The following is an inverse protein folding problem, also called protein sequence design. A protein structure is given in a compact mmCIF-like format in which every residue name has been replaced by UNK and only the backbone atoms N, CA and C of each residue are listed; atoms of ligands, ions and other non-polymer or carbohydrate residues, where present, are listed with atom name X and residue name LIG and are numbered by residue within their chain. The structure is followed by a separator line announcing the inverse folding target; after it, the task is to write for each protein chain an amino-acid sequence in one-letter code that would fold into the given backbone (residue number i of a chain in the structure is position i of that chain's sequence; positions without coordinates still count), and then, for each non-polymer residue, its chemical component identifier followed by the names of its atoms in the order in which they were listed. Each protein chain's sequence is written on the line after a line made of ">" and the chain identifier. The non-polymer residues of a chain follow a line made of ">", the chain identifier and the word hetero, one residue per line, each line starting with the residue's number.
data_IF_230365205494
#
_entry.id   IF_230365205494
#
_cell.length_a   1.000
_cell.length_b   1.000
_cell.length_c   1.000
_cell.angle_alpha   90.00
_cell.angle_beta   90.00
_cell.angle_gamma   90.00
#
_symmetry.space_group_name_H-M   'P 1'
#
loop_
_entity.id
_entity.type
_entity.pdbx_description
1 polymer ?
#
# COMPACT_ATOMS: atom_id res chain seq x y z
N UNK A 1 20.25 -10.08 11.16
CA UNK A 1 19.47 -8.85 11.90
C UNK A 1 19.11 -7.73 10.98
N UNK A 2 20.09 -7.51 10.34
CA UNK A 2 19.54 -5.99 9.48
C UNK A 2 18.52 -5.86 8.72
N UNK A 3 17.74 -7.27 8.01
CA UNK A 3 16.81 -7.46 7.26
C UNK A 3 15.54 -7.35 7.88
N UNK A 4 14.81 -8.05 9.29
CA UNK A 4 14.26 -7.51 10.45
C UNK A 4 13.78 -6.66 10.69
N UNK A 5 15.06 -5.59 10.67
CA UNK A 5 14.85 -3.89 11.11
C UNK A 5 14.57 -3.21 9.68
N UNK A 6 14.78 -3.87 8.65
CA UNK A 6 13.81 -2.84 7.63
C UNK A 6 12.78 -3.48 7.40
N UNK A 7 12.27 -4.26 7.52
CA UNK A 7 11.02 -5.17 7.44
C UNK A 7 10.13 -4.65 8.68
N UNK A 8 10.28 -4.23 9.86
CA UNK A 8 10.09 -3.08 11.20
C UNK A 8 9.95 -1.92 10.66
N UNK A 9 10.67 -1.35 9.84
CA UNK A 9 10.41 0.29 9.26
C UNK A 9 9.62 0.14 8.28
N UNK A 10 9.73 -0.90 7.26
CA UNK A 10 8.83 -1.07 6.30
C UNK A 10 6.91 -1.46 7.42
N UNK A 11 7.04 -1.86 7.82
CA UNK A 11 5.33 -2.16 8.85
C UNK A 11 5.42 -0.79 9.42
N UNK A 12 6.33 -0.12 10.06
CA UNK A 12 5.52 1.35 10.55
C UNK A 12 5.33 2.03 9.47
N UNK A 13 5.91 2.03 8.46
CA UNK A 13 6.10 3.55 7.04
C UNK A 13 4.33 3.24 6.37
N UNK A 14 4.47 1.76 6.32
CA UNK A 14 2.85 1.65 5.69
C UNK A 14 2.09 1.43 6.60
N UNK A 15 1.92 0.93 7.99
CA UNK A 15 0.62 1.45 8.47
C UNK A 15 0.80 2.97 8.86
N UNK A 16 1.86 3.93 8.85
CA UNK A 16 1.53 5.28 9.25
C UNK A 16 1.23 5.99 7.84
N UNK A 17 1.37 5.68 6.53
CA UNK A 17 1.06 5.94 5.20
C UNK A 17 -0.44 6.34 4.82
N UNK A 18 -1.18 5.43 4.84
CA UNK A 18 -2.52 5.82 4.31
C UNK A 18 -3.26 6.40 5.39
N UNK A 19 -3.26 6.52 6.42
CA UNK A 19 -3.25 7.93 7.21
C UNK A 19 -3.08 8.86 7.04
N UNK A 20 -2.08 9.36 6.58
CA UNK A 20 -1.42 10.49 6.04
C UNK A 20 -2.20 11.04 4.80
N UNK A 21 -2.15 9.97 3.73
CA UNK A 21 -2.75 10.13 2.64
C UNK A 21 -4.08 10.51 2.34
N UNK A 22 -5.28 8.94 3.02
CA UNK A 22 -6.52 8.82 2.70
C UNK A 22 -7.02 9.78 2.32
N UNK A 23 -6.48 11.54 3.36
CA UNK A 23 -7.73 12.70 3.11
C UNK A 23 -7.32 13.41 1.83
N UNK A 24 -6.02 12.83 1.24
CA UNK A 24 -5.92 13.28 -0.44
C UNK A 24 -6.77 12.61 -1.57
N UNK A 25 -7.27 11.34 -1.25
CA UNK A 25 -7.61 10.04 -1.80
C UNK A 25 -9.22 10.56 -2.38
N UNK A 26 -9.95 11.41 -1.22
CA UNK A 26 -11.06 11.69 -1.56
C UNK A 26 -11.74 12.35 -2.88
N UNK A 27 -10.35 13.18 -3.32
CA UNK A 27 -10.75 13.92 -4.37
C UNK A 27 -9.52 13.99 -5.43
N UNK A 28 -8.53 12.99 -5.35
CA UNK A 28 -7.04 12.20 -5.55
C UNK A 28 -7.76 10.80 -7.15
N UNK A 29 -7.81 11.05 -7.62
CA UNK A 29 -7.56 9.81 -8.66
C UNK A 29 -6.50 8.85 -8.40
N UNK A 30 -7.05 7.47 -8.01
CA UNK A 30 -5.97 6.59 -7.65
C UNK A 30 -4.67 6.37 -8.68
N UNK A 31 -4.82 6.31 -9.86
CA UNK A 31 -3.95 6.55 -10.92
C UNK A 31 -3.25 7.83 -10.39
N UNK A 32 -3.65 8.77 -10.19
CA UNK A 32 -2.76 9.91 -9.95
C UNK A 32 -1.91 9.93 -8.75
N UNK A 33 -2.24 9.23 -7.76
CA UNK A 33 -1.67 9.06 -7.03
C UNK A 33 -0.48 7.98 -6.64
N UNK A 34 -0.79 7.05 -7.67
CA UNK A 34 0.20 6.27 -7.84
C UNK A 34 1.07 6.71 -8.24
N UNK A 35 1.04 7.99 -9.54
CA UNK A 35 1.75 8.28 -10.36
C UNK A 35 2.86 9.28 -9.24
N UNK A 36 2.10 9.66 -8.28
CA UNK A 36 3.01 10.28 -7.58
C UNK A 36 4.26 9.64 -6.64
N UNK A 37 3.36 8.56 -5.91
CA UNK A 37 4.31 7.81 -5.06
C UNK A 37 4.74 6.90 -6.20
N UNK A 38 4.95 6.29 -7.48
CA UNK A 38 6.08 5.72 -8.35
C UNK A 38 7.13 6.91 -8.52
N UNK A 39 7.37 8.20 -8.49
CA UNK A 39 8.55 8.83 -8.16
C UNK A 39 9.09 8.53 -7.34
N UNK A 40 8.85 8.41 -5.74
CA UNK A 40 10.20 7.95 -5.25
C UNK A 40 10.25 6.31 -5.42
N UNK A 41 9.74 5.66 -6.00
CA UNK A 41 10.25 4.37 -6.31
C UNK A 41 11.61 4.18 -7.78
N UNK A 42 11.32 5.29 -8.33
CA UNK A 42 12.22 5.79 -9.35
C UNK A 42 13.32 6.38 -8.54
N UNK A 43 13.21 7.23 -7.77
CA UNK A 43 14.69 8.11 -7.03
C UNK A 43 15.12 6.75 -6.45
N UNK A 44 14.37 6.52 -5.60
CA UNK A 44 15.22 5.01 -4.84
C UNK A 44 15.89 4.41 -5.67
N UNK A 45 15.32 3.68 -6.48
CA UNK A 45 15.95 2.49 -7.24
C UNK A 45 17.31 3.66 -7.93
N UNK A 46 17.60 4.95 -8.30
CA UNK A 46 18.96 5.24 -8.79
C UNK A 46 19.62 5.07 -7.63
N UNK A 47 19.14 5.55 -6.32
CA UNK A 47 19.84 5.39 -5.34
C UNK A 47 20.44 4.22 -4.57
N UNK A 48 19.92 3.00 -4.91
CA UNK A 48 19.79 1.33 -4.52
C UNK A 48 21.55 0.94 -5.19
N UNK A 49 21.96 -0.15 -4.82
CA UNK A 49 22.65 -0.77 -5.60
C UNK A 49 22.17 -1.68 -6.44
N UNK A 50 22.34 -1.44 -7.88
CA UNK A 50 22.05 -2.84 -9.08
C UNK A 50 22.89 -3.95 -9.13
N UNK A 51 22.32 -5.25 -9.21
CA UNK A 51 23.15 -5.90 -9.94
C UNK A 51 23.24 -5.67 -11.43
N UNK A 52 23.46 -7.24 -11.95
CA UNK A 52 23.47 -7.69 -13.39
C UNK A 52 22.09 -6.92 -14.22
N UNK A 53 22.19 -6.57 -15.54
CA UNK A 53 21.09 -7.05 -16.27
C UNK A 53 20.45 -8.36 -16.47
N UNK A 54 19.64 -8.75 -16.23
CA UNK A 54 19.12 -10.23 -17.03
C UNK A 54 17.82 -9.77 -17.45
N UNK A 55 17.58 -10.60 -18.88
CA UNK A 55 16.32 -10.16 -19.47
C UNK A 55 14.78 -10.60 -18.24
N UNK A 56 15.28 -12.04 -17.96
CA UNK A 56 14.51 -12.62 -16.93
C UNK A 56 14.13 -11.56 -15.95
N UNK A 57 15.14 -11.39 -15.30
CA UNK A 57 14.68 -9.95 -13.84
C UNK A 57 14.10 -8.91 -14.43
N UNK A 58 14.23 -8.80 -15.49
CA UNK A 58 13.15 -7.35 -16.76
C UNK A 58 11.95 -7.77 -16.57
N UNK A 59 11.82 -8.96 -16.96
CA UNK A 59 10.61 -9.27 -17.45
C UNK A 59 9.82 -10.14 -16.01
N UNK A 60 10.16 -10.39 -14.81
CA UNK A 60 10.04 -10.31 -13.34
C UNK A 60 9.16 -9.09 -12.65
N UNK A 61 10.18 -8.06 -12.86
CA UNK A 61 10.33 -6.82 -12.25
C UNK A 61 8.63 -6.15 -12.95
N UNK A 62 8.65 -6.31 -14.29
CA UNK A 62 7.67 -5.19 -15.27
C UNK A 62 6.23 -6.37 -14.54
N UNK A 63 6.06 -7.61 -14.57
CA UNK A 63 4.92 -8.18 -14.10
C UNK A 63 4.47 -8.11 -13.17
N UNK A 64 5.52 -8.10 -11.96
CA UNK A 64 5.34 -8.00 -10.81
C UNK A 64 4.96 -6.18 -10.45
N UNK A 65 5.05 -5.22 -11.43
CA UNK A 65 5.17 -3.83 -11.27
C UNK A 65 3.75 -3.67 -11.87
N UNK A 66 2.93 -4.65 -13.05
CA UNK A 66 1.40 -4.70 -13.66
C UNK A 66 1.07 -5.37 -12.53
N UNK A 67 1.21 -6.37 -12.20
CA UNK A 67 0.26 -7.05 -11.43
C UNK A 67 0.12 -6.37 -9.66
N UNK A 68 1.08 -6.25 -8.82
CA UNK A 68 1.18 -5.75 -7.60
C UNK A 68 1.14 -4.16 -7.88
N UNK A 69 2.18 -3.86 -8.28
CA UNK A 69 2.23 -1.79 -8.17
C UNK A 69 1.03 -1.10 -9.17
N UNK A 70 0.64 -1.87 -10.60
CA UNK A 70 -0.68 -1.31 -10.83
C UNK A 70 -1.65 -1.80 -10.09
N UNK A 71 -1.90 -3.15 -10.53
CA UNK A 71 -3.77 -3.60 -10.34
C UNK A 71 -3.58 -3.39 -8.64
N UNK A 72 -2.75 -4.50 -8.11
CA UNK A 72 -2.72 -4.20 -6.52
C UNK A 72 -2.75 -3.11 -5.99
N UNK A 73 -1.78 -2.56 -6.58
CA UNK A 73 -2.14 -0.69 -6.22
C UNK A 73 -3.60 -0.02 -5.98
N UNK A 74 -4.23 -0.01 -7.44
CA UNK A 74 -5.25 0.13 -7.39
C UNK A 74 -6.17 -0.17 -6.63
N UNK A 75 -6.24 -1.72 -6.66
CA UNK A 75 -7.47 -2.28 -5.55
C UNK A 75 -6.98 -1.73 -3.88
N UNK A 76 -6.11 -1.39 -3.70
CA UNK A 76 -5.27 -1.20 -2.19
C UNK A 76 -6.07 -0.16 -2.01
N UNK A 77 -5.70 1.19 -2.90
CA UNK A 77 -5.91 2.13 -2.64
C UNK A 77 -7.38 3.04 -2.70
N UNK A 78 -8.29 2.01 -3.18
CA UNK A 78 -9.78 2.05 -3.77
C UNK A 78 -10.23 1.54 -2.54
N UNK A 79 -9.79 0.44 -1.69
CA UNK A 79 -9.97 -0.03 -0.84
C UNK A 79 -9.82 0.61 0.68
N UNK A 80 -8.66 1.83 0.92
CA UNK A 80 -8.62 2.88 1.25
C UNK A 80 -9.13 3.85 1.07
N UNK A 81 -9.19 4.40 0.13
CA UNK A 81 -10.43 5.52 -0.33
C UNK A 81 -11.98 4.93 -0.03
N UNK A 82 -12.85 3.79 -0.05
CA UNK A 82 -13.74 3.30 0.18
C UNK A 82 -14.09 2.98 1.56
N UNK A 83 -13.24 2.21 1.86
CA UNK A 83 -13.19 1.67 3.69
C UNK A 83 -12.46 2.09 5.00
N UNK A 84 -11.66 3.00 4.50
CA UNK A 84 -10.69 3.51 5.23
C UNK A 84 -9.18 2.30 5.55
N UNK A 85 -8.48 3.43 6.18
CA UNK A 85 -7.14 2.93 6.13
C UNK A 85 -6.97 1.73 6.66
N UNK A 86 -7.51 1.43 8.22
CA UNK A 86 -7.85 0.21 8.87
C UNK A 86 -8.43 -0.70 7.83
N UNK A 87 -9.48 -0.75 7.29
CA UNK A 87 -10.30 -1.95 6.35
C UNK A 87 -9.18 -1.79 5.29
N UNK A 88 -8.64 -1.01 4.33
CA UNK A 88 -7.59 -1.22 3.04
C UNK A 88 -6.42 -2.11 3.79
N UNK A 89 -6.15 -1.98 5.58
CA UNK A 89 -4.65 -2.59 5.95
C UNK A 89 -5.34 -4.08 6.10
N UNK A 90 -6.52 -4.00 6.68
CA UNK A 90 -6.62 -5.61 7.46
C UNK A 90 -7.15 -6.19 6.24
N UNK A 91 -7.73 -5.87 5.46
CA UNK A 91 -8.50 -7.14 3.99
C UNK A 91 -7.21 -7.02 3.57
N UNK A 92 -5.98 -6.62 2.81
CA UNK A 92 -4.93 -6.79 2.44
C UNK A 92 -3.81 -7.12 2.94
N UNK A 93 -4.03 -6.99 4.31
CA UNK A 93 -3.10 -8.22 4.74
C UNK A 93 -3.25 -9.73 4.90
N UNK A 94 -4.63 -10.03 3.84
CA UNK A 94 -4.66 -11.41 3.71
C UNK A 94 -3.05 -12.18 3.24
N UNK A 95 -2.85 -11.52 2.23
CA UNK A 95 -1.91 -11.97 1.21
C UNK A 95 -0.50 -12.74 2.16
N UNK A 96 -0.21 -12.33 3.42
CA UNK A 96 0.23 -12.82 4.55
C UNK A 96 0.05 -14.52 4.48
N UNK A 97 -1.34 -14.76 4.95
CA UNK A 97 -1.06 -16.20 4.44
C UNK A 97 -0.97 -16.92 2.98
N UNK A 98 -1.72 -15.94 1.90
CA UNK A 98 -1.39 -16.63 0.64
C UNK A 98 0.04 -17.16 0.16
N UNK A 99 0.70 -15.47 0.74
CA UNK A 99 2.58 -15.63 0.24
C UNK A 99 3.01 -16.92 0.81
N UNK A 100 2.76 -17.67 1.93
CA UNK A 100 3.73 -18.98 2.27
C UNK A 100 2.99 -20.10 1.24
N UNK A 101 1.85 -20.23 1.20
CA UNK A 101 1.09 -21.24 0.00
C UNK A 101 1.71 -21.09 -1.20
N UNK A 102 1.89 -19.88 -1.70
CA UNK A 102 2.55 -19.95 -2.95
C UNK A 102 4.48 -20.18 -3.49
N UNK A 103 4.53 -19.61 -2.09
CA UNK A 103 5.91 -19.62 -1.95
C UNK A 103 6.37 -21.17 -1.70
N UNK A 104 5.29 -22.09 -1.59
CA UNK A 104 5.74 -23.53 -1.46
C UNK A 104 6.02 -23.43 0.67
N UNK A 105 6.48 -22.59 1.35
CA UNK A 105 6.71 -22.27 2.39
C UNK A 105 5.54 -22.84 3.64
N UNK A 106 5.09 -24.08 3.43
CA UNK A 106 3.42 -24.55 4.12
C UNK A 106 4.29 -24.40 5.84
N UNK A 107 5.17 -24.48 5.98
CA UNK A 107 5.55 -24.63 7.43
C UNK A 107 5.47 -23.65 8.46
N UNK A 108 5.18 -22.12 7.13
CA UNK A 108 5.25 -20.88 7.88
C UNK A 108 3.44 -20.29 7.49
N UNK A 109 2.73 -20.90 6.96
CA UNK A 109 0.93 -20.97 7.21
C UNK A 109 0.11 -21.14 8.15
N UNK A 110 0.64 -21.63 9.24
CA UNK A 110 -0.17 -21.26 10.91
C UNK A 110 0.57 -20.17 11.17
N UNK A 111 1.66 -19.71 11.09
CA UNK A 111 1.95 -18.41 12.10
C UNK A 111 1.75 -17.14 11.31
N UNK A 112 1.73 -17.54 9.92
CA UNK A 112 1.41 -16.09 9.04
C UNK A 112 -0.94 -16.62 9.51
N UNK A 113 -1.35 -17.44 9.62
CA UNK A 113 -2.53 -17.44 10.24
C UNK A 113 -3.10 -16.86 11.31
N UNK A 114 -2.04 -17.42 12.57
CA UNK A 114 -2.29 -16.54 13.70
C UNK A 114 -2.02 -14.94 13.69
N UNK A 115 -1.03 -14.65 12.88
CA UNK A 115 -0.53 -13.18 12.98
C UNK A 115 -1.87 -12.36 12.36
N UNK A 116 -2.35 -12.87 10.87
CA UNK A 116 -3.82 -12.26 10.40
C UNK A 116 -5.35 -12.74 11.17
N UNK A 117 -5.30 -13.48 12.29
CA UNK A 117 -6.31 -13.75 13.43
C UNK A 117 -6.03 -12.60 14.43
N UNK A 118 -4.35 -12.20 14.67
CA UNK A 118 -4.39 -11.22 15.86
C UNK A 118 -4.94 -10.24 15.27
N UNK A 119 -4.56 -9.23 14.22
CA UNK A 119 -4.75 -8.58 13.66
C UNK A 119 -6.26 -8.30 13.01
N UNK A 120 -6.83 -9.61 13.01
CA UNK A 120 -8.47 -8.62 12.64
C UNK A 120 -8.95 -8.88 13.99
N UNK A 121 -8.43 -9.62 14.83
CA UNK A 121 -9.62 -9.25 16.72
C UNK A 121 -9.07 -7.59 17.12
N UNK A 122 -7.51 -7.52 17.12
CA UNK A 122 -6.85 -6.02 17.25
C UNK A 122 -7.97 -5.11 16.85
N UNK A 123 -8.11 -4.87 15.13
CA UNK A 123 -8.35 -3.92 14.85
C UNK A 123 -10.30 -4.13 13.91
N UNK A 124 -10.63 -5.05 15.12
CA UNK A 124 -12.04 -5.02 14.62
C UNK A 124 -12.78 -3.81 14.98
N UNK A 125 -13.56 -3.57 13.88
CA UNK A 125 -14.47 -2.62 13.64
C UNK A 125 -15.44 -3.15 12.99
N UNK A 126 -17.02 -2.36 13.83
CA UNK A 126 -18.19 -2.74 12.88
C UNK A 126 -18.53 -1.81 11.62
N UNK A 127 -17.79 -0.52 11.76
CA UNK A 127 -18.25 0.58 10.66
C UNK A 127 -17.83 -0.27 9.43
N UNK A 128 -16.77 -1.16 9.24
CA UNK A 128 -15.82 -1.27 7.93
C UNK A 128 -16.94 -1.28 6.62
N UNK A 129 -17.00 -0.54 5.85
CA UNK A 129 -17.17 -0.64 4.35
C UNK A 129 -17.03 -2.14 4.02
N UNK A 130 -17.94 -2.99 3.83
CA UNK A 130 -18.22 -4.76 3.02
C UNK A 130 -17.15 -4.60 1.36
N UNK A 131 -17.51 -3.38 1.09
CA UNK A 131 -17.00 -2.70 -0.57
C UNK A 131 -15.49 -2.66 -0.40
N UNK A 132 -14.99 -1.82 0.59
CA UNK A 132 -13.72 -1.58 0.79
C UNK A 132 -12.93 -2.93 1.22
N UNK A 133 -13.01 -3.58 2.13
CA UNK A 133 -13.12 -5.26 2.05
C UNK A 133 -12.74 -5.94 1.58
N UNK A 134 -13.67 -6.20 0.09
CA UNK A 134 -13.61 -6.64 -1.07
C UNK A 134 -12.55 -6.27 -1.80
N UNK A 135 -12.68 -4.87 -2.36
CA UNK A 135 -11.02 -4.42 -2.93
C UNK A 135 -9.63 -5.06 -1.81
N UNK A 136 -10.18 -4.86 -0.85
CA UNK A 136 -8.53 -5.79 -0.17
C UNK A 136 -8.14 -6.35 -0.21
N UNK A 137 -9.09 -7.66 -0.28
CA UNK A 137 -8.97 -9.23 -0.42
C UNK A 137 -8.29 -9.45 -1.98
N UNK A 138 -9.12 -8.45 -2.81
CA UNK A 138 -8.79 -8.99 -3.78
C UNK A 138 -7.36 -8.15 -4.14
N UNK A 139 -6.98 -7.03 -3.68
CA UNK A 139 -5.54 -6.79 -3.60
C UNK A 139 -4.53 -8.02 -3.02
N UNK A 140 -4.92 -8.61 -1.80
CA UNK A 140 -4.15 -9.48 -1.31
C UNK A 140 -3.51 -10.69 -1.95
N UNK A 141 -4.45 -11.49 -2.88
CA UNK A 141 -4.57 -11.68 -3.93
C UNK A 141 -3.37 -11.98 -4.96
N UNK A 142 -3.54 -10.83 -5.78
CA UNK A 142 -2.79 -9.92 -6.62
C UNK A 142 -1.68 -9.95 -6.21
N UNK A 143 -1.36 -9.16 -5.11
CA UNK A 143 0.08 -8.80 -4.31
C UNK A 143 0.77 -10.34 -3.72
N UNK A 144 0.41 -11.35 -3.50
CA UNK A 144 0.78 -12.49 -2.96
C UNK A 144 1.36 -13.20 -4.40
N UNK A 145 0.85 -13.05 -5.61
CA UNK A 145 1.34 -13.39 -6.59
C UNK A 145 2.82 -12.53 -6.96
N UNK A 146 2.33 -11.30 -6.91
CA UNK A 146 3.45 -10.33 -7.37
C UNK A 146 4.46 -10.22 -6.43
N UNK A 147 4.01 -10.25 -5.01
CA UNK A 147 5.86 -10.44 -4.41
C UNK A 147 6.70 -11.50 -4.86
N UNK A 148 6.14 -12.43 -5.13
CA UNK A 148 7.45 -13.85 -5.77
C UNK A 148 7.86 -13.36 -6.64
N UNK A 149 7.62 -12.70 -7.73
CA UNK A 149 8.02 -12.31 -9.28
C UNK A 149 9.37 -11.21 -8.73
N UNK A 150 8.49 -10.15 -7.85
CA UNK A 150 9.18 -9.01 -6.61
C UNK A 150 11.04 -9.61 -6.66
N UNK A 151 10.61 -10.87 -5.86
CA UNK A 151 11.31 -11.52 -5.14
C UNK A 151 12.40 -11.66 -5.92
N UNK A 152 12.14 -12.40 -7.33
CA UNK A 152 12.95 -13.11 -8.23
C UNK A 152 13.69 -11.68 -8.90
N UNK A 153 13.06 -10.55 -9.02
CA UNK A 153 13.31 -9.35 -9.87
C UNK A 153 14.38 -8.74 -8.96
N UNK A 154 14.30 -8.65 -7.40
CA UNK A 154 15.42 -8.58 -6.69
C UNK A 154 16.62 -9.01 -6.94
N UNK A 155 16.74 -9.76 -6.78
CA UNK A 155 17.69 -11.17 -6.89
C UNK A 155 18.22 -11.31 -8.17
N UNK A 156 17.62 -11.27 -9.05
CA UNK A 156 18.16 -10.92 -10.60
C UNK A 156 18.91 -9.62 -10.79
N UNK A 157 18.19 -8.40 -10.57
CA UNK A 157 18.44 -6.84 -11.21
C UNK A 157 18.99 -6.13 -9.61
N UNK A 158 19.16 -6.71 -8.47
CA UNK A 158 19.04 -6.00 -7.25
C UNK A 158 18.45 -4.99 -6.82
N UNK A 159 18.21 -4.35 -5.45
CA UNK A 159 17.32 -3.63 -4.86
C UNK A 159 17.11 -2.43 -6.02
N UNK A 160 18.40 -1.80 -6.24
CA UNK A 160 18.02 -0.72 -7.37
C UNK A 160 17.42 -0.99 -8.43
N UNK A 161 17.73 -1.83 -9.34
CA UNK A 161 17.17 -2.45 -10.50
C UNK A 161 15.70 -2.85 -10.56
N UNK A 162 15.28 -3.62 -9.39
CA UNK A 162 14.02 -4.43 -9.34
C UNK A 162 12.83 -2.54 -8.61
N UNK A 163 13.45 -1.84 -8.09
CA UNK A 163 12.29 -0.79 -7.64
C UNK A 163 12.13 0.48 -8.40
N UNK A 164 13.41 0.59 -9.52
CA UNK A 164 13.60 1.68 -10.46
C UNK A 164 12.34 0.94 -11.77
N UNK A 165 12.49 -0.31 -11.91
CA UNK A 165 11.73 -1.04 -13.16
C UNK A 165 10.29 -0.72 -12.51
N UNK A 166 10.14 -1.41 -11.66
CA UNK A 166 8.51 -0.97 -10.74
C UNK A 166 8.14 0.42 -11.15
N UNK A 167 9.16 1.16 -10.26
CA UNK A 167 8.91 2.62 -10.57
C UNK A 167 8.15 3.43 -11.76
N UNK A 168 8.66 3.04 -13.05
CA UNK A 168 8.48 3.56 -14.41
C UNK A 168 7.55 2.60 -14.72
N UNK A 169 7.60 1.40 -15.23
CA UNK A 169 6.42 1.02 -15.05
C UNK A 169 5.04 1.52 -14.20
N UNK A 170 4.82 1.35 -13.07
CA UNK A 170 3.78 2.20 -12.28
C UNK A 170 3.31 3.81 -13.31
N UNK A 171 4.40 4.59 -12.77
CA UNK A 171 4.20 5.71 -13.81
C UNK A 171 3.76 5.80 -14.95
N UNK A 172 4.45 5.20 -16.37
CA UNK A 172 3.95 5.71 -17.13
C UNK A 172 2.61 4.94 -17.05
N UNK A 173 2.73 3.66 -16.71
CA UNK A 173 0.74 3.08 -16.61
C UNK A 173 -0.05 4.19 -15.85
N UNK A 174 0.36 4.73 -14.42
CA UNK A 174 -0.55 5.79 -14.07
C UNK A 174 -0.19 7.34 -15.16
N UNK A 175 0.27 7.46 -15.73
CA UNK A 175 0.52 8.65 -16.85
C UNK A 175 -0.58 8.28 -17.79
N UNK A 176 -0.70 7.48 -17.87
CA UNK A 176 -1.94 7.18 -19.30
C UNK A 176 -2.93 6.88 -18.75
N UNK A 177 -3.43 6.09 -17.45
CA UNK A 177 -4.56 5.98 -17.08
C UNK A 177 -5.39 6.73 -16.52
N UNK A 178 -4.24 7.90 -15.80
CA UNK A 178 -4.84 8.87 -14.57
C UNK A 178 -4.87 10.30 -15.67
N UNK A 179 -5.02 10.30 -16.79
CA UNK A 179 -5.12 11.31 -17.85
C UNK A 179 -6.37 12.16 -17.16
N UNK A 180 -5.99 13.56 -17.25
CA UNK A 180 -7.25 14.47 -16.88
C UNK A 180 -8.15 14.04 -15.72
N UNK A 181 -7.18 13.10 -14.62
CA UNK A 181 -7.83 12.60 -13.28
C UNK A 181 -7.24 14.25 -12.31
N UNK A 182 -8.10 14.29 -11.39
CA UNK A 182 -8.05 15.31 -10.65
C UNK A 182 -7.02 14.85 -9.66
N UNK A 183 -6.38 16.58 -8.75
CA UNK A 183 -5.24 15.84 -7.56
C UNK A 183 -5.29 16.91 -7.25
N UNK A 184 -5.45 16.55 -5.42
CA UNK A 184 -5.85 17.59 -4.84
C UNK A 184 -5.38 17.49 -3.08
N UNK A 185 -4.82 18.31 -1.92
CA UNK A 185 -4.47 17.81 -1.40
C UNK A 185 -2.96 17.40 -1.40
N UNK A 186 -2.21 18.14 -2.15
CA UNK A 186 -0.83 17.43 -2.94
C UNK A 186 0.75 17.41 -2.26
N UNK A 187 0.51 18.45 -0.97
CA UNK A 187 1.36 17.87 -0.08
C UNK A 187 1.02 16.59 1.04
N UNK A 188 0.12 16.31 1.64
CA UNK A 188 -0.69 15.22 2.16
C UNK A 188 -0.16 13.83 1.30
N UNK A 189 -0.43 14.07 0.05
CA UNK A 189 -0.11 13.49 -0.64
C UNK A 189 1.33 12.79 -1.16
N UNK A 190 2.14 13.61 -1.77
CA UNK A 190 3.52 13.87 -1.48
C UNK A 190 4.18 13.25 -0.49
N UNK A 191 3.47 13.80 0.78
CA UNK A 191 4.09 13.12 1.92
C UNK A 191 3.55 11.85 2.39
N UNK A 192 2.50 11.42 2.05
CA UNK A 192 2.26 10.29 2.26
C UNK A 192 2.79 9.07 1.55
N UNK A 193 3.07 9.77 -0.16
CA UNK A 193 3.95 8.84 -0.99
C UNK A 193 5.11 8.12 -0.36
N UNK A 194 5.75 9.84 0.23
CA UNK A 194 7.19 9.14 0.29
C UNK A 194 7.32 8.43 1.62
N UNK A 195 6.23 8.27 2.84
CA UNK A 195 6.04 7.16 3.53
C UNK A 195 6.10 5.71 2.96
N UNK A 196 4.84 5.90 2.37
CA UNK A 196 4.67 4.19 1.95
C UNK A 196 5.68 3.91 0.62
N UNK A 197 6.15 5.08 0.21
CA UNK A 197 6.99 3.93 -0.90
C UNK A 197 8.64 3.98 -1.05
N UNK A 198 9.26 5.46 -0.32
CA UNK A 198 10.42 5.69 -0.16
C UNK A 198 10.78 4.97 0.84
N UNK A 199 10.22 4.83 2.09
CA UNK A 199 10.15 4.14 3.63
C UNK A 199 9.49 2.89 3.21
N UNK A 200 8.75 3.08 3.21
CA UNK A 200 7.73 1.72 3.51
C UNK A 200 8.44 0.03 2.35
N UNK A 201 8.07 0.58 0.93
CA UNK A 201 8.52 -0.58 -0.32
C UNK A 201 10.32 -0.47 0.12
N UNK A 202 10.85 0.96 -0.16
CA UNK A 202 11.74 1.07 -0.08
C UNK A 202 13.04 -0.16 1.01
N UNK A 203 12.44 -0.11 2.25
CA UNK A 203 12.83 -0.69 3.38
C UNK A 203 12.58 -2.40 3.07
N UNK A 204 11.13 -3.02 2.55
CA UNK A 204 10.85 -3.81 2.40
C UNK A 204 12.01 -4.20 1.15
N UNK A 205 11.97 -3.75 0.10
CA UNK A 205 13.58 -4.32 -0.78
C UNK A 205 14.84 -4.40 -0.49
N UNK A 206 14.92 -3.59 0.71
CA UNK A 206 16.00 -4.26 1.11
C UNK A 206 16.31 -5.31 2.24
N UNK A 207 14.98 -5.72 2.79
CA UNK A 207 14.50 -6.66 3.70
C UNK A 207 14.54 -7.92 2.85
N UNK A 208 13.72 -8.06 1.58
CA UNK A 208 13.96 -9.01 0.86
C UNK A 208 15.32 -9.35 0.26
N UNK A 209 16.12 -8.34 -0.41
CA UNK A 209 17.60 -8.18 -0.36
C UNK A 209 18.27 -9.24 0.05
N UNK A 210 18.06 -8.64 1.39
CA UNK A 210 19.22 -8.97 2.59
C UNK A 210 18.61 -10.65 3.34
N UNK A 211 17.66 -11.15 2.97
CA UNK A 211 17.25 -12.17 3.83
C UNK A 211 16.24 -13.20 2.85
N UNK A 212 15.24 -13.86 3.76
CA UNK A 212 14.23 -14.05 3.34
C UNK A 212 12.93 -13.50 3.21
N UNK A 213 12.02 -13.54 1.78
CA UNK A 213 11.70 -12.45 1.36
C UNK A 213 9.65 -12.65 2.37
N UNK A 214 9.88 -14.26 2.79
CA UNK A 214 8.56 -14.76 3.05
C UNK A 214 8.51 -14.11 4.56
N UNK A 215 9.34 -14.25 4.87
CA UNK A 215 9.85 -13.87 6.32
C UNK A 215 10.02 -12.33 6.14
N UNK A 216 10.37 -11.40 5.84
CA UNK A 216 10.43 -10.27 5.30
C UNK A 216 9.04 -9.58 5.10
N UNK A 217 7.69 -10.42 4.53
CA UNK A 217 6.64 -9.52 4.25
C UNK A 217 5.83 -10.39 5.35
N UNK A 218 5.78 -11.08 6.21
CA UNK A 218 5.54 -11.93 7.69
C UNK A 218 5.21 -10.90 8.50
N UNK A 219 7.14 -10.03 8.59
CA UNK A 219 7.16 -8.98 9.65
C UNK A 219 6.50 -7.75 9.36
N UNK A 220 6.73 -7.33 7.62
CA UNK A 220 5.93 -6.32 7.23
C UNK A 220 4.57 -6.20 7.49
N UNK A 221 3.36 -7.28 7.57
CA UNK A 221 2.50 -7.73 7.37
C UNK A 221 1.95 -7.11 9.32
N UNK A 222 2.27 -7.15 10.07
CA UNK A 222 1.94 -6.04 11.08
C UNK A 222 1.74 -4.86 10.96
N UNK A 223 2.04 -4.14 9.79
CA UNK A 223 1.62 -2.47 9.68
C UNK A 223 -0.09 -2.51 9.89
N UNK A 224 -1.40 -3.11 10.00
CA UNK A 224 -2.23 -2.76 10.80
C UNK A 224 -2.59 -2.24 11.87
N UNK A 225 -1.54 -3.40 12.87
CA UNK A 225 -1.48 -3.25 14.26
C UNK A 225 -1.03 -1.26 14.30
N UNK A 226 0.15 -0.64 13.50
CA UNK A 226 0.66 0.74 13.55
C UNK A 226 -0.56 1.50 13.16
N UNK A 227 -1.28 1.10 12.10
CA UNK A 227 -2.56 2.26 11.38
C UNK A 227 -3.64 1.98 12.39
N UNK A 228 -3.81 1.04 13.29
CA UNK A 228 -4.67 0.96 14.10
C UNK A 228 -4.77 1.44 15.43
N UNK A 229 -3.12 1.88 15.90
CA UNK A 229 -3.00 2.64 16.98
C UNK A 229 -3.11 4.53 16.20
N UNK A 230 -2.63 4.68 15.23
CA UNK A 230 -2.71 6.18 14.59
C UNK A 230 -3.98 6.53 14.01
N UNK A 231 -4.78 5.79 13.38
CA UNK A 231 -5.94 6.02 13.38
C UNK A 231 -6.76 6.42 14.98
N UNK A 232 -6.23 6.41 16.20
CA UNK A 232 -7.15 6.63 17.21
C UNK A 232 -7.72 7.88 17.45
N UNK A 233 -6.53 8.43 17.24
CA UNK A 233 -6.75 10.27 17.68
C UNK A 233 -7.47 10.93 17.00
N UNK A 234 -7.81 10.55 15.81
CA UNK A 234 -9.24 10.84 14.49
C UNK A 234 -10.30 10.27 15.04
N UNK A 235 -10.52 8.90 15.48
CA UNK A 235 -11.92 8.85 16.11
C UNK A 235 -12.47 9.06 17.48
N UNK A 236 -11.63 9.17 17.74
CA UNK A 236 -11.66 10.39 18.89
C UNK A 236 -12.28 11.62 19.10
N UNK A 237 -12.14 12.20 17.88
CA UNK A 237 -12.41 13.58 17.67
C UNK A 237 -13.99 13.64 16.58
N UNK A 238 -13.63 12.82 16.36
CA UNK A 238 -15.18 12.30 15.89
C UNK A 238 -16.25 11.57 16.37
N UNK A 239 -16.16 11.28 17.35
CA UNK A 239 -17.10 10.86 18.95
C UNK A 239 -17.27 11.88 19.56
N UNK A 240 -16.08 12.98 19.80
CA UNK A 240 -16.49 14.09 20.89
C UNK A 240 -17.00 15.45 20.24
N UNK A 241 -16.57 15.20 18.55
CA UNK A 241 -17.37 16.57 17.96
C UNK A 241 -18.60 16.66 16.85
N UNK A 242 -19.48 14.99 17.14
CA UNK A 242 -20.58 15.61 15.98
C UNK A 242 -21.80 15.79 16.99
N UNK A 243 -22.61 17.03 16.63
CA UNK A 243 -23.81 17.27 16.82
C UNK A 243 -24.54 16.08 16.37
N UNK A 244 -25.52 15.38 17.17
CA UNK A 244 -26.34 14.52 16.81
C UNK A 244 -27.70 15.58 16.10
N UNK A 245 -27.64 15.43 15.15
CA UNK A 245 -28.11 16.04 13.84
C UNK A 245 -28.94 15.06 13.06
N UNK A 246 -30.49 14.77 13.53
CA UNK A 246 -31.51 14.18 13.31
C UNK A 246 -31.76 14.97 11.27
N UNK A 247 -31.87 13.91 10.79
CA UNK A 247 -32.80 13.75 9.75
C UNK A 247 -32.92 15.10 8.99
N UNK A 248 -32.41 14.69 7.29
CA UNK A 248 -33.24 14.97 6.27
C UNK A 248 -32.47 15.38 4.84
N UNK A 249 -33.06 14.43 3.60
CA UNK A 249 -32.34 14.88 2.59
C UNK A 249 -32.94 16.17 1.99
N UNK A 250 -32.56 16.80 1.76
CA UNK A 250 -32.51 18.08 1.20
C UNK A 250 -31.61 18.22 -0.29
N UNK A 251 -32.60 17.92 -1.30
CA UNK A 251 -32.00 17.65 -2.70
C UNK A 251 -31.36 19.83 -2.85
N UNK A 252 -30.10 19.53 -3.81
CA UNK A 252 -30.37 21.05 -4.30
C UNK A 252 -29.16 21.49 -3.78
N UNK A 253 -27.65 21.61 -4.36
CA UNK A 253 -27.32 22.91 -4.37
C UNK A 253 -25.70 22.33 -5.16
N UNK A 254 -26.08 22.11 -6.53
CA UNK A 254 -24.08 22.08 -7.31
C UNK A 254 -24.01 24.19 -7.20
N UNK A 255 -22.87 23.94 -5.73
CA UNK A 255 -22.15 25.11 -5.43
C UNK A 255 -20.64 25.05 -5.86
N UNK A 256 -19.74 25.58 -6.51
CA UNK A 256 -18.38 25.27 -6.89
C UNK A 256 -17.41 24.70 -5.80
N UNK A 257 -17.11 23.74 -5.99
CA UNK A 257 -15.80 23.03 -5.04
C UNK A 257 -14.70 23.30 -5.76
N UNK A 258 -14.44 24.58 -6.29
CA UNK A 258 -13.17 24.96 -6.58
C UNK A 258 -11.67 25.25 -5.67
N UNK A 259 -12.68 25.70 -4.49
CA UNK A 259 -12.30 26.39 -2.88
C UNK A 259 -11.75 25.69 -1.94
N UNK A 260 -12.00 24.23 -1.85
CA UNK A 260 -11.27 22.87 -1.20
C UNK A 260 -9.75 22.60 -1.65
N UNK A 261 -9.71 22.63 -2.82
CA UNK A 261 -8.34 22.28 -3.23
C UNK A 261 -7.16 22.72 -2.60
N UNK A 262 -6.56 23.98 -1.85
CA UNK A 262 -5.93 24.70 -1.52
C UNK A 262 -5.16 24.56 -0.35
N UNK A 263 -6.06 23.84 0.79
CA UNK A 263 -5.94 24.16 2.24
C UNK A 263 -5.66 22.66 2.64
#
# INVERSE_FOLDING_TARGET
>A
MAFVLFAVVSAVAYGIAPVVYRPALVCTSQYRAMGVFSLFSIALGLLLPWSSVDLLGVAAAVLAALLGGVVGSWLYITAVKIGGASVGNISSSLYTVLLPLLAWRLHMAPAAALVLLGLAVASWDDQGSRRGALYGVSAAFVWAISINLYAAAVNALGPGGAMFMRGVVVFLTSLYLGRGGPVCKVFRLIAGGFIDTFLGFGSYTLAVSLGDYVLASLVMSTYPLVTAVAERPFRRRKALGGPAGSGRAGVGHRINNWFYCLV
#
